data_IF_947852864323
#
_entry.id   IF_947852864323
#
_cell.length_a   1.000
_cell.length_b   1.000
_cell.length_c   1.000
_cell.angle_alpha   90.00
_cell.angle_beta   90.00
_cell.angle_gamma   90.00
#
_symmetry.space_group_name_H-M   'P 1'
#
loop_
_entity.id
_entity.type
_entity.pdbx_description
1 polymer ?
#
# COMPACT_ATOMS: atom_id res chain seq x y z
N UNK A 1 -11.67 31.68 -3.15
CA UNK A 1 -10.99 31.15 -2.39
C UNK A 1 -10.05 30.41 -3.51
N UNK A 2 -9.40 29.91 -3.80
CA UNK A 2 -8.47 29.25 -4.67
C UNK A 2 -7.85 28.21 -3.61
N UNK A 3 -7.52 26.60 -4.59
CA UNK A 3 -6.97 25.65 -3.48
C UNK A 3 -5.67 25.06 -4.73
N UNK A 4 -4.52 24.87 -4.47
CA UNK A 4 -3.46 24.11 -5.72
C UNK A 4 -3.01 22.61 -5.27
N UNK A 5 -3.03 21.89 -6.14
CA UNK A 5 -2.52 20.23 -6.00
C UNK A 5 -2.18 19.91 -7.03
N UNK A 6 -0.72 20.10 -7.64
CA UNK A 6 0.45 20.14 -8.48
C UNK A 6 1.50 19.19 -8.39
N UNK A 7 1.04 18.17 -7.32
CA UNK A 7 2.06 17.61 -7.05
C UNK A 7 3.22 17.81 -5.76
N UNK A 8 4.30 16.84 -5.62
CA UNK A 8 5.27 17.34 -4.63
C UNK A 8 6.63 16.93 -5.41
N UNK A 9 7.35 17.34 -4.39
CA UNK A 9 8.85 17.48 -4.66
C UNK A 9 9.55 16.27 -3.26
N UNK A 10 10.08 15.36 -3.35
CA UNK A 10 10.78 14.84 -1.92
C UNK A 10 11.93 16.16 -1.51
N UNK A 11 11.66 16.23 -0.03
CA UNK A 11 12.20 17.33 0.46
C UNK A 11 14.00 16.50 0.90
N UNK A 12 14.99 16.12 -0.07
CA UNK A 12 16.62 15.66 -0.02
C UNK A 12 17.33 16.98 -0.03
N UNK A 13 16.85 17.82 0.17
CA UNK A 13 18.15 18.98 -0.33
C UNK A 13 19.15 19.23 1.26
N UNK A 14 18.87 18.42 2.01
CA UNK A 14 19.60 18.70 2.77
C UNK A 14 21.32 17.43 2.96
N UNK A 15 20.88 16.55 1.65
CA UNK A 15 21.86 15.07 1.20
C UNK A 15 22.03 15.63 0.50
N UNK A 16 21.84 16.04 -0.14
CA UNK A 16 22.56 16.49 -1.62
C UNK A 16 24.14 16.40 -1.88
N UNK A 17 24.97 15.63 -2.37
CA UNK A 17 26.12 15.24 -2.66
C UNK A 17 26.59 14.95 -1.17
N UNK A 18 25.96 14.31 0.11
CA UNK A 18 26.27 13.17 0.89
C UNK A 18 25.46 12.22 0.62
N UNK A 19 24.71 11.73 -0.03
CA UNK A 19 23.32 10.39 -0.11
C UNK A 19 23.64 10.47 -1.64
N UNK A 20 23.64 9.29 -1.92
CA UNK A 20 23.21 8.65 -3.12
C UNK A 20 21.58 8.95 -3.54
N UNK A 21 20.84 9.69 -4.25
CA UNK A 21 19.90 9.86 -4.70
C UNK A 21 19.56 9.27 -6.28
N UNK A 22 18.22 9.10 -6.57
CA UNK A 22 17.40 8.29 -7.53
C UNK A 22 15.89 8.54 -7.39
N UNK A 23 15.78 8.47 -8.95
CA UNK A 23 14.22 8.72 -9.14
C UNK A 23 13.75 9.50 -8.34
N UNK A 24 14.36 11.19 -7.95
CA UNK A 24 13.76 12.31 -7.30
C UNK A 24 13.40 11.55 -5.89
N UNK A 25 14.50 10.71 -5.06
CA UNK A 25 14.51 10.33 -3.58
C UNK A 25 15.92 9.75 -2.96
N UNK A 26 15.98 9.72 -1.79
CA UNK A 26 16.96 9.21 -1.31
C UNK A 26 17.12 7.35 -1.85
N UNK A 27 18.09 7.14 -2.62
CA UNK A 27 18.03 5.83 -2.67
C UNK A 27 18.45 5.11 -1.52
N UNK A 28 17.63 3.99 -1.07
CA UNK A 28 17.79 2.92 -0.35
C UNK A 28 18.10 1.57 -0.71
N UNK A 29 18.85 0.78 -0.15
CA UNK A 29 18.31 -1.06 -0.31
C UNK A 29 17.00 -1.35 0.44
N UNK A 30 17.09 -2.71 -0.35
CA UNK A 30 15.48 -3.67 0.47
C UNK A 30 15.60 -3.62 2.20
N UNK A 31 16.79 -2.85 2.99
CA UNK A 31 15.91 -2.90 4.20
C UNK A 31 16.20 -0.99 4.39
N UNK A 32 15.93 -0.73 3.67
CA UNK A 32 15.70 0.89 3.57
C UNK A 32 17.03 1.52 4.03
N UNK A 33 18.36 1.24 3.90
CA UNK A 33 19.58 1.54 4.31
C UNK A 33 19.92 2.78 2.99
N UNK A 34 20.17 3.66 3.40
CA UNK A 34 20.66 4.72 2.29
C UNK A 34 22.38 3.83 1.79
N UNK A 35 23.24 5.01 1.33
CA UNK A 35 24.37 4.57 0.89
C UNK A 35 25.33 5.12 2.53
N UNK A 36 25.35 5.44 3.39
CA UNK A 36 25.87 5.67 4.48
C UNK A 36 24.72 4.65 5.25
N UNK A 37 26.15 3.73 5.94
CA UNK A 37 25.06 2.52 6.63
C UNK A 37 24.66 3.14 8.21
N UNK A 38 24.40 4.06 8.42
CA UNK A 38 24.22 4.43 9.55
C UNK A 38 23.09 5.25 9.45
N UNK A 39 22.78 5.54 8.08
CA UNK A 39 21.44 6.27 7.62
C UNK A 39 20.47 5.85 6.99
N UNK A 40 19.04 5.68 7.47
CA UNK A 40 17.68 5.28 6.71
C UNK A 40 17.07 6.38 6.34
N UNK A 41 16.24 5.73 4.93
CA UNK A 41 15.39 6.78 4.31
C UNK A 41 13.81 6.21 4.24
N UNK A 42 12.55 6.19 4.62
CA UNK A 42 11.38 5.81 4.33
C UNK A 42 10.30 6.98 4.20
N UNK A 43 9.38 6.48 3.42
CA UNK A 43 8.29 7.02 3.00
C UNK A 43 8.61 8.19 1.92
N UNK A 44 8.04 9.16 1.45
CA UNK A 44 8.12 9.99 0.25
C UNK A 44 8.96 9.61 -0.43
N UNK A 45 10.37 10.73 0.58
CA UNK A 45 12.12 10.87 0.41
C UNK A 45 12.67 9.15 -0.11
N UNK A 46 11.93 8.20 -0.12
CA UNK A 46 12.82 6.96 -0.59
C UNK A 46 12.64 6.39 -1.59
N UNK A 47 13.77 6.37 -2.32
CA UNK A 47 13.59 5.76 -3.41
C UNK A 47 14.10 3.75 -3.03
N UNK A 48 13.27 3.39 -3.87
CA UNK A 48 13.51 1.89 -3.25
C UNK A 48 13.35 0.44 -3.85
N UNK A 49 13.95 -0.68 -3.94
CA UNK A 49 13.68 -1.79 -4.83
C UNK A 49 12.26 -2.51 -4.77
N UNK A 50 11.44 -2.27 -5.66
CA UNK A 50 10.33 -2.96 -5.53
C UNK A 50 10.29 -4.18 -6.54
N UNK A 51 10.37 -5.69 -5.72
CA UNK A 51 10.19 -6.81 -6.36
C UNK A 51 9.60 -7.19 -7.33
N UNK A 52 8.17 -6.61 -7.04
CA UNK A 52 7.08 -6.78 -8.19
C UNK A 52 7.79 -6.15 -9.33
N UNK A 53 8.03 -5.61 -9.45
CA UNK A 53 8.65 -4.92 -11.03
C UNK A 53 9.98 -5.32 -11.15
N UNK A 54 10.80 -6.26 -10.46
CA UNK A 54 11.72 -6.66 -10.82
C UNK A 54 13.30 -5.73 -10.27
N UNK A 55 12.67 -5.34 -9.05
CA UNK A 55 13.32 -4.70 -8.33
C UNK A 55 13.81 -3.58 -8.72
N UNK A 56 12.85 -2.61 -9.50
CA UNK A 56 13.19 -1.13 -10.14
C UNK A 56 13.15 -0.51 -9.12
N UNK A 57 14.21 0.68 -8.60
CA UNK A 57 14.08 1.50 -7.79
C UNK A 57 12.88 2.35 -8.18
N UNK A 58 12.09 2.55 -7.20
CA UNK A 58 10.62 3.28 -7.25
C UNK A 58 10.84 4.75 -6.06
N UNK A 59 10.11 5.66 -6.61
CA UNK A 59 9.51 6.43 -5.08
C UNK A 59 7.99 6.75 -5.00
N UNK A 60 7.30 6.24 -3.93
CA UNK A 60 5.99 6.01 -4.15
C UNK A 60 5.55 7.06 -3.10
N UNK A 61 4.62 7.64 -3.55
CA UNK A 61 3.88 8.91 -2.92
C UNK A 61 2.36 8.22 -1.93
N UNK A 62 2.65 6.99 -1.53
CA UNK A 62 1.79 6.26 -0.12
C UNK A 62 1.69 5.88 0.91
N UNK A 63 0.44 6.41 1.32
CA UNK A 63 0.83 6.66 2.90
C UNK A 63 1.08 5.12 3.25
N UNK A 64 0.43 4.19 2.67
CA UNK A 64 0.52 2.08 2.99
C UNK A 64 2.44 2.20 2.70
N UNK A 65 2.98 2.90 1.94
CA UNK A 65 4.90 2.88 1.56
C UNK A 65 4.99 3.32 2.95
N UNK A 66 4.53 4.76 3.50
CA UNK A 66 5.45 5.37 4.51
C UNK A 66 5.45 4.44 5.93
N UNK A 67 4.19 3.61 6.42
CA UNK A 67 3.97 2.78 6.91
C UNK A 67 4.80 1.28 6.53
N UNK A 68 4.60 1.00 6.10
CA UNK A 68 5.40 -0.29 5.61
C UNK A 68 7.22 0.02 5.64
N UNK A 69 7.78 1.03 5.12
CA UNK A 69 8.75 1.14 4.95
C UNK A 69 9.89 1.80 6.31
N UNK A 70 8.86 2.46 7.64
CA UNK A 70 9.32 2.67 8.33
C UNK A 70 8.98 1.77 9.17
N UNK A 71 8.18 0.66 9.30
CA UNK A 71 8.42 -0.27 10.48
C UNK A 71 9.53 -1.45 9.69
N UNK A 72 10.27 -1.61 8.17
CA UNK A 72 10.54 -2.15 7.92
C UNK A 72 12.43 -1.72 8.18
N UNK A 73 12.56 -0.61 8.10
CA UNK A 73 13.57 -0.02 8.33
C UNK A 73 13.61 -0.30 9.99
N UNK A 74 12.91 0.23 10.40
CA UNK A 74 13.16 -0.87 12.31
C UNK A 74 13.32 -1.72 12.71
N UNK A 75 12.70 -2.61 11.87
CA UNK A 75 13.34 -4.07 11.89
C UNK A 75 14.17 -4.59 11.46
N UNK A 76 15.45 -3.97 10.07
CA UNK A 76 16.08 -3.86 10.12
C UNK A 76 16.95 -3.44 10.50
N UNK A 77 17.14 -2.19 11.76
CA UNK A 77 17.84 -2.09 12.92
C UNK A 77 18.02 -2.76 13.96
N UNK A 78 16.96 -3.26 14.55
CA UNK A 78 16.63 -3.92 15.42
C UNK A 78 17.06 -5.57 15.63
N UNK A 79 16.74 -6.12 14.24
CA UNK A 79 17.19 -7.52 13.70
C UNK A 79 17.88 -7.59 12.29
N UNK A 80 18.71 -7.30 12.54
CA UNK A 80 19.46 -6.66 10.89
C UNK A 80 19.89 -8.23 10.50
N UNK A 81 20.33 -9.22 11.08
CA UNK A 81 20.46 -10.85 10.84
C UNK A 81 19.55 -11.49 10.15
N UNK A 82 18.00 -11.25 10.65
CA UNK A 82 16.92 -11.97 10.03
C UNK A 82 16.36 -11.09 9.09
N UNK A 83 16.14 -9.54 9.19
CA UNK A 83 15.58 -8.95 8.23
C UNK A 83 15.50 -8.42 6.65
N UNK A 84 14.78 -9.66 6.09
CA UNK A 84 15.57 -9.44 4.49
C UNK A 84 15.01 -7.99 3.49
N UNK A 85 14.80 -8.15 2.48
CA UNK A 85 14.60 -7.15 1.70
C UNK A 85 12.62 -7.17 1.88
N UNK A 86 12.59 -5.58 1.95
CA UNK A 86 10.97 -5.09 1.74
C UNK A 86 10.41 -6.00 0.32
N UNK A 87 9.21 -6.68 1.05
CA UNK A 87 8.33 -7.29 -0.30
C UNK A 87 7.04 -6.66 -0.35
N UNK A 88 7.14 -5.40 -1.28
CA UNK A 88 6.00 -4.16 -0.94
C UNK A 88 5.31 -4.63 -2.02
N UNK A 89 3.83 -4.93 -1.66
CA UNK A 89 2.79 -4.71 -3.02
C UNK A 89 2.64 -3.02 -2.79
N UNK A 90 2.49 -2.51 -4.53
CA UNK A 90 2.38 -0.97 -4.41
C UNK A 90 0.78 -1.09 -4.04
N UNK A 91 0.22 0.03 -3.29
CA UNK A 91 -1.18 0.56 -2.79
C UNK A 91 -1.48 1.41 -2.56
N UNK A 92 -2.55 2.07 -3.75
CA UNK A 92 -3.08 3.21 -3.54
C UNK A 92 -4.11 3.53 -2.93
N UNK A 93 -5.09 4.55 -2.68
CA UNK A 93 -6.78 4.30 -2.64
C UNK A 93 -7.06 6.02 -2.96
N UNK A 94 -8.49 6.51 -2.60
CA UNK A 94 -8.96 7.44 -2.94
C UNK A 94 -10.37 7.14 -2.45
N UNK A 95 -10.96 8.67 -1.91
CA UNK A 95 -12.57 8.69 -2.08
C UNK A 95 -12.90 10.07 -2.53
N UNK A 96 -13.84 10.02 -3.40
CA UNK A 96 -14.26 11.21 -3.36
C UNK A 96 -15.76 11.15 -3.54
N UNK A 97 -16.43 11.93 -2.90
CA UNK A 97 -18.00 11.77 -2.76
C UNK A 97 -18.02 10.40 -2.44
N UNK A 98 -19.01 9.75 -3.19
CA UNK A 98 -19.83 8.48 -3.14
C UNK A 98 -18.46 7.21 -3.71
N UNK A 99 -17.49 7.89 -4.10
CA UNK A 99 -16.86 6.78 -4.87
C UNK A 99 -15.62 6.93 -3.85
N UNK A 100 -15.39 5.09 -4.27
CA UNK A 100 -14.30 5.01 -3.46
C UNK A 100 -13.58 3.40 -4.03
N UNK A 101 -12.16 3.90 -4.00
CA UNK A 101 -11.79 2.96 -5.15
C UNK A 101 -10.24 2.76 -4.57
N UNK A 102 -9.85 1.25 -5.23
CA UNK A 102 -8.03 0.64 -4.15
C UNK A 102 -7.43 -0.06 -5.86
N UNK A 103 -6.08 0.41 -5.93
CA UNK A 103 -5.23 0.34 -6.72
C UNK A 103 -3.87 -0.87 -6.31
N UNK A 104 -4.07 -1.63 -6.80
CA UNK A 104 -2.52 -2.09 -6.18
C UNK A 104 -1.49 -2.82 -7.57
N UNK A 105 -0.13 -2.57 -7.41
CA UNK A 105 0.42 -3.00 -8.60
C UNK A 105 1.21 -1.81 -9.46
N UNK A 106 1.12 -2.07 -10.98
CA UNK A 106 1.79 -1.49 -11.83
C UNK A 106 0.55 -0.91 -12.66
N UNK A 107 0.63 0.28 -13.58
CA UNK A 107 -0.69 0.31 -14.62
C UNK A 107 0.42 0.80 -15.79
N UNK A 108 1.01 -0.55 -15.93
CA UNK A 108 1.75 -0.85 -17.27
C UNK A 108 1.21 -2.01 -18.24
N UNK A 109 0.72 -2.00 -19.65
CA UNK A 109 0.88 -2.93 -20.42
C UNK A 109 -0.49 -2.45 -20.79
N UNK A 110 -1.30 -3.67 -20.85
CA UNK A 110 -2.58 -3.87 -22.05
C UNK A 110 -3.56 -3.47 -20.62
N UNK A 111 -4.73 -2.40 -20.96
CA UNK A 111 -5.64 -2.31 -19.82
C UNK A 111 -6.65 -2.98 -20.18
N UNK A 112 -7.30 -4.08 -19.10
CA UNK A 112 -8.86 -4.55 -19.47
C UNK A 112 -9.87 -4.07 -18.65
N UNK A 113 -10.92 -3.32 -18.96
CA UNK A 113 -11.98 -2.92 -18.18
C UNK A 113 -12.88 -3.96 -18.16
N UNK A 114 -14.00 -3.91 -16.77
CA UNK A 114 -14.91 -4.51 -16.54
C UNK A 114 -15.85 -4.10 -15.48
N UNK A 115 -17.29 -4.71 -15.79
CA UNK A 115 -17.82 -4.10 -14.56
C UNK A 115 -18.73 -3.36 -15.62
N UNK A 116 -19.61 -2.60 -14.41
CA UNK A 116 -20.83 -1.64 -15.11
C UNK A 116 -19.97 -0.61 -14.39
N UNK A 117 -19.91 0.46 -15.21
CA UNK A 117 -20.19 2.12 -14.81
C UNK A 117 -21.10 3.05 -14.18
N UNK A 118 -22.23 2.34 -14.82
CA UNK A 118 -23.69 2.97 -14.36
C UNK A 118 -23.71 2.52 -13.28
N UNK A 119 -23.45 1.24 -12.64
CA UNK A 119 -23.54 0.81 -11.33
C UNK A 119 -22.84 1.00 -10.21
N UNK A 120 -21.34 1.49 -10.46
CA UNK A 120 -20.65 2.28 -9.87
C UNK A 120 -20.30 1.12 -9.08
N UNK A 121 -19.76 -0.05 -9.64
CA UNK A 121 -19.24 -1.13 -9.62
C UNK A 121 -18.01 -1.55 -10.90
N UNK A 122 -16.88 -0.74 -10.80
CA UNK A 122 -16.61 -1.51 -12.46
C UNK A 122 -14.70 -1.61 -12.08
N UNK A 123 -13.99 -2.07 -12.31
CA UNK A 123 -12.26 -2.18 -12.47
C UNK A 123 -11.80 -2.43 -13.98
N UNK A 124 -10.59 -2.67 -13.44
CA UNK A 124 -9.37 -2.99 -14.68
C UNK A 124 -8.47 -3.57 -14.19
N UNK A 125 -8.05 -4.43 -15.18
CA UNK A 125 -6.34 -5.17 -14.99
C UNK A 125 -5.59 -4.45 -15.91
N UNK A 126 -4.38 -4.54 -15.39
CA UNK A 126 -2.98 -4.22 -16.33
C UNK A 126 -2.57 -5.46 -16.35
N UNK A 127 -2.27 -5.87 -17.89
CA UNK A 127 -1.81 -7.32 -18.25
C UNK A 127 -0.19 -7.06 -18.90
N UNK A 128 0.96 -8.28 -18.30
CA UNK A 128 1.87 -7.66 -19.11
C UNK A 128 2.36 -9.00 -19.12
N UNK A 129 2.89 -9.63 -20.66
CA UNK A 129 3.58 -10.84 -20.79
C UNK A 129 2.20 -11.74 -20.37
N UNK A 130 1.54 -11.78 -20.27
CA UNK A 130 0.39 -12.70 -20.30
C UNK A 130 0.19 -13.25 -18.19
N UNK A 131 0.46 -11.94 -17.30
CA UNK A 131 0.26 -11.92 -16.24
C UNK A 131 -0.61 -10.71 -15.80
N UNK A 132 -1.49 -10.66 -15.09
CA UNK A 132 -2.18 -9.31 -14.40
C UNK A 132 -1.03 -8.75 -13.20
N UNK A 133 -0.53 -7.64 -13.38
CA UNK A 133 0.74 -6.64 -13.04
C UNK A 133 -0.14 -5.46 -12.21
N UNK A 134 -1.17 -5.33 -12.43
CA UNK A 134 -1.93 -4.12 -11.55
C UNK A 134 -3.22 -4.58 -11.53
N UNK A 135 -4.53 -3.93 -10.70
CA UNK A 135 -6.10 -3.91 -10.49
C UNK A 135 -6.13 -3.09 -9.90
N UNK A 136 -7.45 -2.23 -10.48
CA UNK A 136 -8.26 -0.91 -9.78
C UNK A 136 -9.79 -1.95 -9.81
N UNK A 137 -10.26 -0.94 -8.63
CA UNK A 137 -11.54 -1.58 -8.68
C UNK A 137 -12.20 -0.50 -8.05
N UNK A 138 -13.35 0.05 -8.11
CA UNK A 138 -13.87 0.97 -7.38
C UNK A 138 -15.28 0.21 -6.91
N UNK A 139 -15.85 0.61 -6.18
CA UNK A 139 -16.99 -0.27 -5.14
C UNK A 139 -16.64 -1.39 -5.19
N UNK A 140 -16.03 -1.89 -4.65
CA UNK A 140 -15.65 -3.42 -3.95
C UNK A 140 -15.98 -3.58 -2.79
N UNK A 141 -16.16 -5.06 -2.15
CA UNK A 141 -16.09 -5.48 -1.18
C UNK A 141 -14.50 -5.25 -0.06
N UNK A 142 -14.35 -5.95 1.32
CA UNK A 142 -12.79 -6.63 1.39
C UNK A 142 -12.52 -7.36 0.82
N UNK A 143 -13.35 -8.45 0.76
CA UNK A 143 -13.27 -10.09 0.01
C UNK A 143 -12.77 -9.27 -1.39
N UNK A 144 -13.48 -8.73 -2.36
CA UNK A 144 -13.14 -8.01 -3.51
C UNK A 144 -11.90 -7.43 -3.54
N UNK A 145 -11.35 -6.59 -2.78
CA UNK A 145 -9.92 -6.00 -2.55
C UNK A 145 -8.60 -6.72 -2.41
N UNK A 146 -8.99 -7.82 -1.61
CA UNK A 146 -8.50 -8.74 -0.76
C UNK A 146 -7.87 -9.71 -2.43
N UNK A 147 -9.00 -9.86 -3.23
CA UNK A 147 -8.99 -10.57 -4.43
C UNK A 147 -7.81 -10.21 -5.24
N UNK A 148 -7.99 -9.12 -5.95
CA UNK A 148 -7.50 -8.26 -6.57
C UNK A 148 -6.05 -8.14 -6.04
N UNK A 149 -6.12 -7.86 -4.80
CA UNK A 149 -4.93 -7.81 -4.56
C UNK A 149 -3.70 -9.12 -4.68
N UNK A 150 -4.56 -10.09 -4.11
CA UNK A 150 -4.06 -11.41 -4.37
C UNK A 150 -3.35 -11.89 -6.03
N UNK A 151 -4.41 -11.31 -6.47
CA UNK A 151 -4.38 -11.43 -8.63
C UNK A 151 -2.78 -10.92 -8.96
N UNK A 152 -2.27 -9.41 -8.50
CA UNK A 152 -1.57 -8.82 -8.67
C UNK A 152 0.01 -9.67 -7.85
N UNK A 153 -0.22 -9.49 -6.81
CA UNK A 153 0.85 -10.33 -5.91
C UNK A 153 1.58 -11.70 -6.63
N UNK A 154 0.41 -12.31 -6.76
CA UNK A 154 1.04 -13.64 -7.29
C UNK A 154 0.71 -13.55 -8.96
N UNK A 155 0.70 -12.55 -9.30
CA UNK A 155 1.34 -12.43 -11.15
C UNK A 155 0.17 -13.72 -11.94
N UNK A 156 -1.03 -13.60 -11.59
CA UNK A 156 -2.16 -14.06 -12.14
C UNK A 156 -2.16 -14.39 -13.79
N UNK A 157 -2.10 -15.64 -14.47
CA UNK A 157 -1.80 -15.91 -15.00
C UNK A 157 -3.13 -15.50 -16.29
N UNK A 158 -3.08 -14.92 -17.38
CA UNK A 158 -3.98 -14.65 -17.96
C UNK A 158 -3.64 -14.77 -19.67
N UNK A 159 -4.51 -16.09 -20.14
CA UNK A 159 -4.78 -16.83 -21.15
C UNK A 159 -5.52 -16.55 -21.98
N UNK A 160 -5.84 -14.96 -21.85
CA UNK A 160 -7.14 -15.03 -22.47
C UNK A 160 -8.04 -13.57 -21.75
N UNK A 161 -7.65 -12.33 -22.74
CA UNK A 161 -8.13 -10.89 -22.38
C UNK A 161 -9.70 -11.05 -21.71
N UNK A 162 -10.53 -11.62 -22.65
CA UNK A 162 -11.85 -11.57 -22.87
C UNK A 162 -12.16 -12.23 -21.94
N UNK A 163 -11.53 -13.22 -21.00
CA UNK A 163 -12.63 -13.96 -20.01
C UNK A 163 -11.88 -12.74 -18.36
N UNK A 164 -10.78 -11.95 -18.64
CA UNK A 164 -10.82 -10.97 -17.79
C UNK A 164 -11.98 -9.62 -17.99
N UNK A 165 -12.31 -9.17 -19.24
CA UNK A 165 -13.42 -8.87 -19.81
C UNK A 165 -14.97 -9.41 -19.09
N UNK A 166 -14.94 -10.44 -19.64
CA UNK A 166 -16.03 -10.93 -18.98
C UNK A 166 -16.78 -11.39 -17.61
N UNK A 167 -15.22 -11.65 -17.18
CA UNK A 167 -15.60 -12.55 -15.48
C UNK A 167 -15.27 -11.78 -14.65
N UNK A 168 -14.52 -10.44 -14.88
CA UNK A 168 -14.01 -9.58 -13.98
C UNK A 168 -13.48 -9.80 -12.68
N UNK A 169 -14.09 -9.57 -11.54
CA UNK A 169 -13.56 -9.99 -10.22
C UNK A 169 -14.07 -11.71 -10.15
N UNK A 170 -14.58 -12.40 -10.44
CA UNK A 170 -14.56 -14.20 -10.32
C UNK A 170 -13.61 -14.53 -11.12
N UNK A 171 -12.87 -13.57 -11.86
CA UNK A 171 -11.49 -14.33 -12.48
C UNK A 171 -10.54 -13.96 -10.97
N UNK A 172 -10.40 -12.65 -10.47
CA UNK A 172 -9.19 -12.43 -9.42
C UNK A 172 -10.19 -13.57 -7.85
N UNK A 173 -11.26 -13.43 -7.80
CA UNK A 173 -12.01 -14.62 -6.96
C UNK A 173 -11.34 -15.87 -6.84
N UNK A 174 -11.41 -16.70 -8.45
CA UNK A 174 -10.93 -17.57 -8.57
C UNK A 174 -9.28 -17.97 -8.31
N UNK A 175 -8.49 -17.01 -9.07
CA UNK A 175 -7.37 -16.85 -9.15
C UNK A 175 -6.75 -17.08 -7.03
N UNK A 176 -7.35 -16.18 -6.83
CA UNK A 176 -6.97 -15.49 -5.30
C UNK A 176 -7.16 -17.05 -4.16
N UNK A 177 -8.15 -18.12 -4.75
CA UNK A 177 -8.30 -19.30 -4.19
C UNK A 177 -7.16 -20.28 -4.69
N UNK A 178 -6.78 -20.43 -6.14
CA UNK A 178 -5.48 -21.28 -6.47
C UNK A 178 -4.28 -21.05 -6.09
N UNK A 179 -4.08 -19.64 -5.69
CA UNK A 179 -2.93 -19.34 -4.91
C UNK A 179 -2.80 -19.82 -3.58
N UNK A 180 -1.85 -21.15 -3.08
CA UNK A 180 -2.00 -22.06 -1.95
C UNK A 180 -1.99 -20.83 -0.63
N UNK A 181 -2.32 -21.69 0.33
CA UNK A 181 -2.61 -21.46 1.58
C UNK A 181 -1.61 -20.81 2.17
N UNK A 182 -1.64 -19.09 2.04
CA UNK A 182 -0.28 -18.66 2.51
C UNK A 182 0.20 -19.19 3.91
N UNK A 183 1.14 -19.90 4.59
CA UNK A 183 1.81 -20.24 5.76
C UNK A 183 2.26 -19.12 6.61
N UNK A 184 2.02 -17.91 6.20
CA UNK A 184 2.49 -16.72 6.60
C UNK A 184 1.39 -15.76 7.26
N UNK A 185 -0.07 -15.83 7.16
CA UNK A 185 -0.68 -15.17 7.58
C UNK A 185 -1.27 -15.08 8.90
N UNK A 186 -1.14 -16.23 9.68
CA UNK A 186 -1.15 -16.36 10.90
C UNK A 186 -0.44 -15.32 11.92
N UNK A 187 0.56 -14.76 12.32
CA UNK A 187 1.28 -13.96 12.57
C UNK A 187 0.56 -12.57 12.98
N UNK A 188 0.07 -11.93 11.82
CA UNK A 188 -0.66 -10.40 12.26
C UNK A 188 -2.07 -10.47 12.31
N UNK A 189 -3.06 -11.61 12.15
CA UNK A 189 -4.28 -11.65 13.02
C UNK A 189 -4.28 -11.36 14.61
N UNK A 190 -3.13 -11.87 15.29
CA UNK A 190 -2.96 -12.15 17.04
C UNK A 190 -2.74 -10.49 17.57
N UNK A 191 -1.75 -9.98 16.71
CA UNK A 191 -1.44 -8.56 16.92
C UNK A 191 -2.39 -7.72 17.27
N UNK A 192 -3.25 -7.46 16.04
CA UNK A 192 -3.90 -5.96 15.49
C UNK A 192 -5.61 -6.11 16.58
N UNK A 193 -5.78 -7.31 16.64
CA UNK A 193 -6.57 -7.09 18.15
C UNK A 193 -6.50 -6.65 19.62
N UNK A 194 -5.26 -6.72 20.14
CA UNK A 194 -4.59 -6.20 21.34
C UNK A 194 -4.01 -4.85 20.72
N UNK A 195 -4.45 -4.34 19.36
CA UNK A 195 -3.89 -3.19 19.50
C UNK A 195 -5.46 -2.41 19.32
N UNK A 196 -6.06 -2.65 18.59
CA UNK A 196 -7.41 -1.96 18.98
C UNK A 196 -7.92 -1.53 19.87
N UNK A 197 -7.72 -2.77 21.21
CA UNK A 197 -8.38 -3.18 22.23
C UNK A 197 -7.72 -1.71 23.07
N UNK A 198 -6.32 -1.67 22.91
CA UNK A 198 -6.13 -0.67 23.85
C UNK A 198 -6.11 0.79 23.07
N UNK A 199 -6.49 0.87 21.80
CA UNK A 199 -6.54 2.28 21.05
C UNK A 199 -7.83 2.36 21.46
N UNK A 200 -8.97 1.55 21.67
CA UNK A 200 -10.34 1.98 22.23
C UNK A 200 -9.89 2.34 23.44
N UNK A 201 -9.49 1.80 24.06
CA UNK A 201 -8.90 2.08 25.52
C UNK A 201 -8.32 3.55 26.20
N UNK A 202 -7.07 3.96 25.15
CA UNK A 202 -6.63 5.24 25.44
C UNK A 202 -7.93 6.44 24.85
N UNK A 203 -8.76 5.99 23.81
CA UNK A 203 -9.75 7.02 22.89
C UNK A 203 -11.31 7.36 24.30
N UNK A 204 -11.12 5.91 24.88
CA UNK A 204 -12.19 6.32 25.90
C UNK A 204 -11.84 7.15 27.54
N UNK A 205 -10.80 6.83 27.47
CA UNK A 205 -9.53 7.87 28.43
C UNK A 205 -9.63 9.47 28.27
N UNK A 206 -9.45 9.84 27.00
CA UNK A 206 -9.20 11.03 26.37
C UNK A 206 -10.57 11.55 27.00
N UNK A 207 -11.44 10.88 26.16
CA UNK A 207 -13.02 11.64 26.10
C UNK A 207 -13.63 11.81 27.62
N UNK A 208 -13.29 10.18 28.38
CA UNK A 208 -13.67 10.95 29.90
C UNK A 208 -13.20 11.85 30.59
N UNK A 209 -11.59 12.07 30.41
CA UNK A 209 -11.22 13.29 30.54
C UNK A 209 -11.32 14.45 30.27
N UNK A 210 -11.43 14.59 29.23
CA UNK A 210 -12.17 15.86 28.27
C UNK A 210 -13.79 16.18 29.15
N UNK A 211 -14.62 15.15 29.31
CA UNK A 211 -15.97 15.65 29.98
C UNK A 211 -15.63 15.85 31.24
N UNK A 212 -14.95 15.06 31.74
CA UNK A 212 -14.88 15.69 33.45
C UNK A 212 -14.24 17.16 33.78
N UNK A 213 -13.43 17.67 32.81
CA UNK A 213 -12.88 18.48 32.92
C UNK A 213 -13.73 19.18 32.60
N UNK A 214 -14.26 19.63 31.67
CA UNK A 214 -15.24 20.75 30.95
C UNK A 214 -16.96 20.28 31.89
N UNK A 215 -17.04 19.87 32.74
CA UNK A 215 -18.21 19.65 33.34
C UNK A 215 -17.42 20.44 34.71
N UNK A 216 -15.97 20.17 35.23
CA UNK A 216 -15.77 21.13 36.32
C UNK A 216 -15.30 22.74 36.14
N UNK A 217 -15.37 23.39 34.94
CA UNK A 217 -15.71 24.39 34.51
C UNK A 217 -16.62 24.82 34.70
N UNK A 218 -17.65 24.90 34.81
CA UNK A 218 -19.38 24.86 34.75
C UNK A 218 -19.71 25.20 36.16
N UNK A 219 -18.84 25.25 37.45
CA UNK A 219 -19.21 25.94 38.80
C UNK A 219 -18.34 27.03 39.12
N UNK A 220 -17.49 27.60 37.99
CA UNK A 220 -17.18 28.94 38.68
C UNK A 220 -17.69 30.18 37.84
#
# INVERSE_FOLDING_TARGET
>A
MVVVGIGIRANTGLFEGQLHLEKGGIKVNGRMQTSNTSVYAVGDVAAFPVRLFGNEIRRLEHVDSARKTARHAVAAIMTPKTTGDLDYLPFFYSRVFTLSWQFYGDNVGNVVHYGDFNSGRFGAYWTNKGVIVGAFLEGGSREDYEAIAKAVRFKAAVKDTHELESTGLEFALRASQQAAPDAGLLVERLSYTRYATAGVAVALSIAAFAYWYAKRRRVW
#
